data_IF_722504839327
#
_entry.id   IF_722504839327
#
_cell.length_a   1.000
_cell.length_b   1.000
_cell.length_c   1.000
_cell.angle_alpha   90.00
_cell.angle_beta   90.00
_cell.angle_gamma   90.00
#
_symmetry.space_group_name_H-M   'P 1'
#
loop_
_entity.id
_entity.type
_entity.pdbx_description
1 polymer ?
#
# COMPACT_ATOMS: atom_id res chain seq x y z
N UNK A 1 6.99 -26.78 -10.79
CA UNK A 1 6.75 -26.73 -9.76
C UNK A 1 6.25 -24.74 -9.71
N UNK A 2 5.04 -24.76 -9.61
CA UNK A 2 4.45 -23.24 -9.75
C UNK A 2 4.72 -22.38 -8.87
N UNK A 3 5.65 -21.39 -8.61
CA UNK A 3 5.88 -20.43 -7.59
C UNK A 3 4.82 -19.47 -7.93
N UNK A 4 3.54 -19.52 -7.56
CA UNK A 4 2.57 -18.69 -7.28
C UNK A 4 2.98 -17.50 -6.87
N UNK A 5 4.47 -16.67 -7.32
CA UNK A 5 4.64 -15.23 -6.74
C UNK A 5 3.60 -14.17 -6.72
N UNK A 6 3.07 -14.36 -5.14
CA UNK A 6 2.13 -13.81 -4.99
C UNK A 6 2.28 -12.04 -5.62
N UNK A 7 1.44 -11.89 -7.04
CA UNK A 7 1.17 -10.38 -7.75
C UNK A 7 0.47 -9.19 -7.21
N UNK A 8 1.23 -8.62 -6.26
CA UNK A 8 0.70 -7.26 -5.62
C UNK A 8 0.37 -6.31 -7.10
N UNK A 9 -1.12 -5.85 -6.98
CA UNK A 9 -0.78 -4.76 -8.46
C UNK A 9 -1.61 -3.78 -7.60
N UNK A 10 -1.36 -2.31 -7.41
CA UNK A 10 -1.99 -1.31 -7.18
C UNK A 10 -3.47 -1.24 -8.50
N UNK A 11 -3.97 -0.29 -7.82
CA UNK A 11 -5.18 -0.12 -8.31
C UNK A 11 -5.75 0.24 -10.10
N UNK A 12 -4.59 0.34 -10.60
CA UNK A 12 -4.19 0.58 -11.80
C UNK A 12 -3.91 -0.52 -12.70
N UNK A 13 -3.53 -1.67 -11.75
CA UNK A 13 -3.13 -3.03 -12.40
C UNK A 13 -1.54 -3.04 -12.41
N UNK A 14 -0.80 -2.28 -12.03
CA UNK A 14 0.79 -1.87 -12.03
C UNK A 14 1.21 -2.76 -11.05
N UNK A 15 2.39 -3.60 -11.07
CA UNK A 15 2.90 -4.82 -10.09
C UNK A 15 3.86 -3.90 -9.57
N UNK A 16 3.76 -4.29 -8.54
CA UNK A 16 4.35 -3.67 -7.03
C UNK A 16 5.58 -4.15 -6.46
N UNK A 17 6.39 -3.93 -6.00
CA UNK A 17 7.62 -4.58 -5.44
C UNK A 17 7.74 -3.79 -4.00
N UNK A 18 8.80 -4.78 -3.74
CA UNK A 18 9.22 -4.41 -2.33
C UNK A 18 10.11 -3.11 -2.20
N UNK A 19 10.14 -2.39 -1.27
CA UNK A 19 10.91 -0.91 -1.51
C UNK A 19 9.93 0.20 -2.60
N UNK A 20 9.24 -0.42 -3.17
CA UNK A 20 8.25 0.92 -3.81
C UNK A 20 7.83 2.07 -3.58
N UNK A 21 7.72 3.26 -3.80
CA UNK A 21 7.00 4.16 -3.55
C UNK A 21 5.08 3.96 -4.13
N UNK A 22 4.17 4.30 -3.72
CA UNK A 22 2.99 4.50 -4.02
C UNK A 22 2.27 5.66 -3.25
N UNK A 23 1.08 6.32 -3.83
CA UNK A 23 0.37 7.49 -3.31
C UNK A 23 -1.43 6.85 -3.30
N UNK A 24 -1.45 7.57 -2.60
CA UNK A 24 -3.03 7.14 -2.17
C UNK A 24 -4.27 7.82 -2.83
N UNK A 25 -4.95 7.32 -3.76
CA UNK A 25 -6.17 7.74 -5.10
C UNK A 25 -7.02 8.61 -3.73
N UNK A 26 -7.63 8.04 -2.70
CA UNK A 26 -8.50 8.70 -1.77
C UNK A 26 -8.08 9.19 -0.25
N UNK A 27 -9.35 9.72 0.16
CA UNK A 27 -8.80 10.04 1.68
C UNK A 27 -8.90 9.07 1.93
N UNK A 28 -8.38 8.01 3.38
CA UNK A 28 -8.45 7.06 4.09
C UNK A 28 -8.29 7.20 5.69
N UNK A 29 -9.21 7.20 6.12
CA UNK A 29 -9.56 7.44 7.74
C UNK A 29 -8.92 5.81 8.15
N UNK A 30 -7.81 5.78 9.21
CA UNK A 30 -7.08 4.95 9.67
C UNK A 30 -7.90 4.27 10.97
N UNK A 31 -7.84 2.89 10.49
CA UNK A 31 -8.97 2.32 11.65
C UNK A 31 -7.50 2.40 13.27
N UNK A 32 -8.03 3.19 14.22
CA UNK A 32 -7.84 2.73 15.68
C UNK A 32 -6.97 4.53 15.87
N UNK A 33 -6.66 5.02 14.82
CA UNK A 33 -6.00 6.40 15.18
C UNK A 33 -7.31 7.50 14.53
N UNK A 34 -6.77 8.68 14.81
CA UNK A 34 -7.98 10.14 14.43
C UNK A 34 -6.75 10.32 13.31
N UNK A 35 -6.32 9.58 12.64
CA UNK A 35 -5.26 9.91 11.28
C UNK A 35 -6.04 9.81 10.41
N UNK A 36 -6.26 10.69 9.66
CA UNK A 36 -6.75 10.39 7.81
C UNK A 36 -5.94 10.79 6.64
N UNK A 37 -5.40 9.55 6.27
CA UNK A 37 -4.66 9.96 4.95
C UNK A 37 -5.44 10.31 4.15
N UNK A 38 -4.87 11.54 3.44
CA UNK A 38 -5.08 12.42 2.66
C UNK A 38 -4.98 12.00 1.10
N UNK A 39 -5.74 11.99 -0.06
CA UNK A 39 -5.55 11.59 -1.34
C UNK A 39 -4.13 12.46 -1.33
N UNK A 40 -3.48 11.68 -2.64
CA UNK A 40 -2.17 12.32 -2.65
C UNK A 40 -0.80 12.13 -1.69
N UNK A 41 -1.09 12.01 -0.67
CA UNK A 41 -0.09 10.82 0.22
C UNK A 41 0.74 10.31 -0.24
N UNK A 42 2.31 10.69 -0.65
CA UNK A 42 2.81 9.76 -0.93
C UNK A 42 3.58 8.51 0.68
N UNK A 43 3.49 7.44 0.08
CA UNK A 43 4.04 6.44 0.91
C UNK A 43 5.20 5.84 0.65
N UNK A 44 6.58 5.62 1.10
CA UNK A 44 7.63 5.20 0.78
C UNK A 44 8.26 3.66 0.90
N UNK A 45 9.10 3.20 0.58
CA UNK A 45 9.38 1.91 1.20
C UNK A 45 8.15 0.41 1.74
N UNK A 46 7.37 0.83 0.83
CA UNK A 46 6.05 -0.80 0.84
C UNK A 46 6.69 -1.72 1.09
N UNK A 47 5.98 -2.66 1.38
CA UNK A 47 6.35 -3.90 2.16
C UNK A 47 5.55 -4.65 1.24
N UNK A 48 5.39 -5.50 0.38
CA UNK A 48 4.50 -6.56 0.36
C UNK A 48 4.33 -7.59 1.05
N UNK A 49 3.08 -7.81 1.39
CA UNK A 49 2.15 -9.13 1.96
C UNK A 49 1.90 -10.80 0.93
N UNK A 50 1.61 -11.34 2.09
CA UNK A 50 0.82 -12.91 1.87
C UNK A 50 -0.07 -12.63 1.18
N UNK A 51 -0.71 -11.44 0.65
CA UNK A 51 -2.10 -10.79 0.35
C UNK A 51 -1.75 -10.18 -0.67
N UNK A 52 -2.24 -10.07 -2.03
CA UNK A 52 -2.16 -9.98 -3.26
C UNK A 52 -2.37 -8.19 -3.68
N UNK A 53 -3.70 -8.11 -2.47
CA UNK A 53 -5.17 -6.91 -2.38
C UNK A 53 -4.13 -5.79 -1.07
N UNK A 54 -3.00 -6.49 0.02
CA UNK A 54 -2.59 -5.72 0.79
C UNK A 54 -0.72 -5.48 0.74
N UNK A 55 -0.84 -4.47 1.14
CA UNK A 55 0.66 -4.15 1.32
C UNK A 55 0.70 -3.39 2.65
N UNK A 56 2.06 -3.47 3.57
CA UNK A 56 1.97 -3.30 4.90
C UNK A 56 3.41 -1.84 4.12
N UNK A 57 3.42 -0.91 4.90
CA UNK A 57 3.74 0.90 4.66
C UNK A 57 4.14 1.48 6.15
N UNK A 58 5.10 2.10 6.05
CA UNK A 58 5.02 3.24 7.17
C UNK A 58 4.67 4.60 6.66
N UNK A 59 4.24 5.40 7.57
CA UNK A 59 3.22 6.46 7.20
C UNK A 59 3.57 7.40 8.49
N UNK A 60 4.64 8.58 8.03
CA UNK A 60 4.63 9.41 8.97
C UNK A 60 5.57 9.40 10.58
N UNK A 61 5.15 8.88 11.69
CA UNK A 61 4.95 8.27 12.73
C UNK A 61 4.77 6.77 12.61
N UNK A 62 3.65 6.34 12.55
CA UNK A 62 3.13 5.10 12.02
C UNK A 62 3.69 4.14 11.53
N UNK A 63 4.15 2.98 12.03
CA UNK A 63 5.20 2.26 11.21
C UNK A 63 3.93 0.63 11.33
N UNK A 64 3.78 0.18 10.55
CA UNK A 64 3.19 -1.41 10.01
C UNK A 64 2.08 -1.36 9.44
N UNK A 65 1.85 0.08 9.17
CA UNK A 65 0.24 -0.14 8.83
C UNK A 65 -0.47 -0.80 7.38
N UNK A 66 -1.23 -1.58 7.31
CA UNK A 66 -1.46 -2.00 6.79
C UNK A 66 -2.60 -1.38 5.55
N UNK A 67 -2.11 -1.72 4.37
CA UNK A 67 -3.55 -0.59 3.21
C UNK A 67 -4.03 -1.67 1.98
N UNK A 68 -4.79 -1.35 1.99
CA UNK A 68 -5.63 -2.19 0.63
C UNK A 68 -4.83 -1.29 -0.61
N UNK A 69 -4.00 -2.08 -1.67
CA UNK A 69 -4.01 -1.41 -3.10
C UNK A 69 -4.94 -1.35 -4.14
N UNK A 70 -6.27 -1.10 -3.76
CA UNK A 70 -7.45 -0.72 -4.45
C UNK A 70 -7.08 0.48 -4.10
N UNK A 71 -6.34 1.26 -3.46
CA UNK A 71 -6.42 2.62 -2.95
C UNK A 71 -5.43 3.36 -3.34
N UNK A 72 -4.41 2.43 -3.51
CA UNK A 72 -3.14 2.82 -3.91
C UNK A 72 -2.56 2.86 -5.51
N UNK A 73 -1.80 3.99 -5.62
CA UNK A 73 -1.30 3.94 -6.76
C UNK A 73 -0.05 4.00 -6.99
N UNK A 74 1.11 3.03 -7.84
CA UNK A 74 2.69 3.37 -8.04
C UNK A 74 2.92 4.33 -8.33
N UNK A 75 4.05 5.62 -7.40
CA UNK A 75 3.95 6.46 -7.37
C UNK A 75 5.17 6.71 -8.70
#
# INVERSE_FOLDING_TARGET
MSDEEIQVKDSNGTLLANGDSVTLIKDLKVKGTSVTLKRGTMVKNIRLTDDEDLIECNVDKVKGLVLRTEFLKKA
#
